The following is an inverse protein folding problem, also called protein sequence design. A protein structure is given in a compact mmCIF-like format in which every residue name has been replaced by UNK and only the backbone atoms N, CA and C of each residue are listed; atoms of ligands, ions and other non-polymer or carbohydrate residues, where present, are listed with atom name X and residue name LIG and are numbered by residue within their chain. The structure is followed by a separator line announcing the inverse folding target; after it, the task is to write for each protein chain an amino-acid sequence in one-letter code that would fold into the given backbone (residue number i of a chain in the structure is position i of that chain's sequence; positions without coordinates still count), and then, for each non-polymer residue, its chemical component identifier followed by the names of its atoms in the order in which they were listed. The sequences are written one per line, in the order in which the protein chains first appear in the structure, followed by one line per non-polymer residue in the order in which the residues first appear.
data_IF_691714491811
#
_entry.id   IF_691714491811
#
_cell.length_a   1.000
_cell.length_b   1.000
_cell.length_c   1.000
_cell.angle_alpha   90.00
_cell.angle_beta   90.00
_cell.angle_gamma   90.00
#
_symmetry.space_group_name_H-M   'P 1'
#
loop_
_entity.id
_entity.type
_entity.pdbx_description
1 polymer ?
#
# COMPACT_ATOMS: atom_id res chain seq x y z
N UNK A 1 -3.55 -17.30 9.15
CA UNK A 1 -2.21 -17.62 10.19
C UNK A 1 -1.84 -16.42 11.39
N UNK A 2 -1.95 -15.12 10.68
CA UNK A 2 -1.23 -13.96 11.14
C UNK A 2 -2.09 -13.58 11.83
N UNK A 3 -3.37 -13.15 11.68
CA UNK A 3 -4.18 -12.85 12.73
C UNK A 3 -4.39 -13.65 14.28
N UNK A 4 -4.28 -15.26 13.83
CA UNK A 4 -4.21 -16.53 14.90
C UNK A 4 -2.90 -16.44 15.35
N UNK A 5 -1.75 -15.82 14.82
CA UNK A 5 -0.79 -15.80 16.09
C UNK A 5 -0.64 -14.20 16.77
N UNK A 6 -1.86 -12.86 16.72
CA UNK A 6 -1.88 -12.08 17.22
C UNK A 6 -0.56 -10.85 16.83
N UNK A 7 -0.65 -10.98 15.61
CA UNK A 7 0.16 -10.12 14.77
C UNK A 7 -0.56 -9.13 14.44
N UNK A 8 -0.33 -7.52 14.51
CA UNK A 8 -1.04 -6.77 13.99
C UNK A 8 -1.11 -6.85 12.50
N UNK A 9 -2.81 -6.32 12.00
CA UNK A 9 -2.65 -6.75 10.68
C UNK A 9 -3.33 -5.88 9.68
N UNK A 10 -2.87 -4.88 8.59
CA UNK A 10 -3.19 -3.34 8.01
C UNK A 10 -4.00 -3.83 6.75
N UNK A 11 -4.70 -3.94 6.42
CA UNK A 11 -5.62 -4.79 5.30
C UNK A 11 -5.90 -2.82 4.43
N UNK A 12 -5.46 -2.53 3.47
CA UNK A 12 -5.67 -1.56 2.42
C UNK A 12 -6.26 -2.64 1.06
N UNK A 13 -7.76 -2.81 1.01
CA UNK A 13 -8.35 -3.25 -0.34
C UNK A 13 -9.01 -2.61 -1.23
N UNK A 14 -8.42 -2.18 -2.37
CA UNK A 14 -8.78 -1.03 -3.71
C UNK A 14 -10.11 -1.99 -4.44
N UNK A 15 -10.42 -3.51 -3.72
CA UNK A 15 -11.25 -4.02 -4.48
C UNK A 15 -12.67 -4.85 -3.47
N UNK A 16 -12.93 -4.30 -2.52
CA UNK A 16 -13.64 -4.83 -1.47
C UNK A 16 -14.54 -5.48 -1.19
N UNK A 17 -15.10 -6.87 -1.10
CA UNK A 17 -16.12 -7.84 -1.23
C UNK A 17 -16.67 -7.42 0.92
N UNK A 18 -18.10 -7.77 0.64
CA UNK A 18 -18.74 -7.75 1.63
C UNK A 18 -18.38 -8.92 2.59
N UNK A 19 -18.05 -10.25 1.88
CA UNK A 19 -17.72 -11.73 2.55
C UNK A 19 -16.01 -11.76 2.73
N UNK A 20 -15.27 -10.64 2.59
CA UNK A 20 -14.03 -10.88 2.55
C UNK A 20 -13.68 -9.80 4.30
N UNK A 21 -14.69 -8.68 4.04
CA UNK A 21 -14.35 -7.86 5.42
C UNK A 21 -15.29 -8.93 6.55
N UNK A 22 -16.42 -9.73 6.39
CA UNK A 22 -17.02 -10.54 7.18
C UNK A 22 -16.27 -11.54 7.43
N UNK A 23 -15.37 -11.97 7.04
CA UNK A 23 -14.92 -13.38 7.35
C UNK A 23 -13.57 -13.10 8.28
N UNK A 24 -12.92 -11.85 7.52
CA UNK A 24 -11.64 -11.08 8.50
C UNK A 24 -12.13 -10.69 9.91
N UNK A 25 -13.65 -10.07 9.97
CA UNK A 25 -14.07 -9.66 10.83
C UNK A 25 -13.85 -10.83 12.16
N UNK A 26 -14.89 -12.25 11.51
CA UNK A 26 -15.38 -13.04 12.45
C UNK A 26 -13.96 -13.85 12.73
N UNK A 27 -12.84 -14.01 11.92
CA UNK A 27 -11.51 -14.23 12.50
C UNK A 27 -10.72 -13.81 13.37
N UNK A 28 -10.90 -12.38 13.45
CA UNK A 28 -10.46 -11.61 14.33
C UNK A 28 -11.15 -11.18 16.02
N UNK A 29 -12.35 -11.61 15.63
CA UNK A 29 -13.26 -12.17 16.64
C UNK A 29 -12.72 -13.50 17.39
N UNK A 30 -12.78 -14.62 16.56
CA UNK A 30 -12.78 -15.82 17.18
C UNK A 30 -11.10 -15.96 17.72
N UNK A 31 -10.27 -14.82 17.31
CA UNK A 31 -8.97 -14.83 18.17
C UNK A 31 -8.62 -13.91 19.63
N UNK A 32 -9.92 -13.39 19.96
CA UNK A 32 -9.98 -12.15 20.75
C UNK A 32 -9.13 -10.81 20.43
N UNK A 33 -9.21 -10.78 19.10
CA UNK A 33 -8.87 -9.43 18.74
C UNK A 33 -9.61 -8.18 18.20
N UNK A 34 -9.24 -7.14 18.31
CA UNK A 34 -10.03 -5.96 17.98
C UNK A 34 -9.85 -5.62 16.50
N UNK A 35 -11.12 -5.59 15.84
CA UNK A 35 -11.15 -4.80 13.99
C UNK A 35 -11.52 -3.99 13.80
N UNK A 36 -10.89 -2.85 13.79
CA UNK A 36 -11.46 -1.57 12.52
C UNK A 36 -11.73 -1.76 11.20
N UNK A 37 -13.35 -1.32 11.03
CA UNK A 37 -13.07 -1.13 9.19
C UNK A 37 -13.27 0.43 9.38
N UNK A 38 -12.53 0.74 7.99
CA UNK A 38 -13.08 2.17 7.71
C UNK A 38 -13.87 1.57 6.16
N UNK A 39 -15.02 2.53 6.16
CA UNK A 39 -15.92 2.45 4.94
C UNK A 39 -16.74 0.93 4.85
N UNK A 40 -16.88 0.06 5.56
CA UNK A 40 -17.09 -1.28 5.72
C UNK A 40 -17.59 -1.69 7.13
N UNK A 41 -18.50 -2.82 7.64
CA UNK A 41 -19.12 -3.22 8.65
C UNK A 41 -18.54 -2.49 9.95
N UNK A 42 -19.34 -1.85 10.55
CA UNK A 42 -19.24 -1.24 12.12
C UNK A 42 -18.55 0.57 11.90
N UNK A 43 -18.61 1.27 10.71
CA UNK A 43 -18.41 2.66 10.33
C UNK A 43 -17.59 3.31 11.57
N UNK A 44 -16.29 2.86 11.54
CA UNK A 44 -14.79 3.63 12.29
C UNK A 44 -14.98 4.78 11.76
N UNK A 45 -14.43 5.64 12.47
CA UNK A 45 -13.51 6.55 11.63
C UNK A 45 -12.16 6.93 12.24
N UNK A 46 -11.27 7.37 11.19
CA UNK A 46 -10.16 7.43 10.99
C UNK A 46 -9.49 8.34 11.16
N UNK A 47 -8.51 8.45 12.43
CA UNK A 47 -7.78 9.52 12.48
C UNK A 47 -6.40 9.50 11.99
N UNK A 48 -6.14 9.95 10.80
CA UNK A 48 -5.10 9.71 10.18
C UNK A 48 -4.09 11.04 10.70
N UNK A 49 -4.18 11.70 10.99
CA UNK A 49 -3.22 12.64 11.76
C UNK A 49 -2.80 12.64 13.42
N UNK A 50 -3.44 11.24 13.96
CA UNK A 50 -2.91 10.96 15.39
C UNK A 50 -1.09 10.54 15.95
N UNK A 51 -0.88 10.64 14.48
CA UNK A 51 0.98 10.42 14.58
C UNK A 51 1.67 11.15 13.60
N UNK A 52 2.72 12.06 14.37
CA UNK A 52 3.17 12.99 13.17
C UNK A 52 4.03 14.16 14.19
N UNK A 53 4.74 14.59 13.80
CA UNK A 53 5.11 16.25 14.14
C UNK A 53 5.19 17.11 13.30
N UNK A 54 4.79 18.33 13.26
CA UNK A 54 4.68 19.26 12.26
C UNK A 54 5.28 18.80 10.67
N UNK A 55 6.75 18.66 10.96
CA UNK A 55 7.11 18.52 9.48
C UNK A 55 6.69 16.73 9.10
N UNK A 56 6.37 15.53 9.64
CA UNK A 56 5.62 14.89 9.18
C UNK A 56 4.11 14.84 8.75
N UNK A 57 3.73 15.63 9.52
CA UNK A 57 2.01 15.48 8.74
C UNK A 57 2.02 16.61 7.72
N UNK A 58 3.27 17.08 7.27
CA UNK A 58 3.28 18.26 6.59
C UNK A 58 3.94 17.58 4.89
N UNK A 59 4.52 16.44 5.53
CA UNK A 59 4.78 15.49 3.84
C UNK A 59 4.14 14.31 4.07
N UNK A 60 2.91 14.31 4.82
CA UNK A 60 1.91 13.10 4.69
C UNK A 60 0.82 13.94 3.51
N UNK A 61 0.56 14.72 4.17
CA UNK A 61 -0.46 15.56 3.31
C UNK A 61 0.40 16.07 2.07
N UNK A 62 1.36 16.99 1.88
CA UNK A 62 2.22 17.17 0.72
C UNK A 62 1.81 15.89 -0.33
N UNK A 63 2.41 14.90 0.08
CA UNK A 63 2.74 13.59 -0.28
C UNK A 63 1.01 13.08 -1.36
N UNK A 64 0.15 13.48 -0.41
CA UNK A 64 -1.29 13.24 -1.25
C UNK A 64 -1.30 13.96 -3.03
N UNK A 65 -0.72 14.82 -3.56
CA UNK A 65 -0.63 15.41 -4.78
C UNK A 65 0.73 15.02 -5.09
N UNK A 66 0.85 13.98 -6.55
CA UNK A 66 1.83 13.35 -7.28
C UNK A 66 2.71 14.42 -8.27
N UNK A 67 1.61 15.31 -8.86
CA UNK A 67 1.96 16.19 -9.71
C UNK A 67 2.03 17.84 -9.38
N UNK A 68 3.26 18.45 -9.49
CA UNK A 68 3.28 19.70 -9.15
C UNK A 68 3.26 20.73 -10.46
N UNK A 69 2.90 21.55 -10.83
CA UNK A 69 3.13 22.32 -11.75
C UNK A 69 4.77 23.25 -11.96
N UNK A 70 5.12 22.82 -10.52
CA UNK A 70 6.86 23.31 -10.64
C UNK A 70 7.27 23.43 -9.41
N UNK A 71 8.40 22.79 -9.17
CA UNK A 71 8.86 22.46 -7.73
C UNK A 71 8.52 24.08 -6.96
N UNK A 72 8.64 25.36 -7.37
CA UNK A 72 8.31 26.36 -7.00
C UNK A 72 6.86 26.37 -6.10
N UNK A 73 5.67 25.84 -6.59
CA UNK A 73 4.70 26.14 -5.96
C UNK A 73 4.68 24.44 -4.89
N UNK A 74 5.84 23.53 -5.17
CA UNK A 74 5.59 22.35 -4.10
C UNK A 74 6.15 23.51 -2.91
N UNK A 75 7.05 24.29 -3.14
CA UNK A 75 8.09 24.49 -1.91
C UNK A 75 7.04 25.68 -1.63
N UNK A 76 6.86 26.68 -2.06
CA UNK A 76 5.57 27.50 -1.10
C UNK A 76 4.09 26.49 -0.41
N UNK A 77 3.98 25.69 -1.13
CA UNK A 77 2.93 24.38 -0.22
C UNK A 77 3.73 24.04 1.19
N UNK A 78 4.74 23.13 0.79
CA UNK A 78 5.58 22.62 1.78
C UNK A 78 5.83 23.56 3.15
N UNK A 79 6.21 25.25 2.55
CA UNK A 79 6.74 26.28 3.86
C UNK A 79 5.42 26.53 4.37
N UNK A 80 4.73 26.57 3.72
CA UNK A 80 2.92 27.40 4.19
C UNK A 80 2.52 26.18 5.48
N UNK A 81 2.13 24.89 4.91
CA UNK A 81 1.65 23.65 5.60
C UNK A 81 2.68 23.81 6.55
N UNK A 82 4.24 23.72 6.79
CA UNK A 82 4.47 23.53 7.93
C UNK A 82 4.27 24.19 9.24
N UNK A 83 4.77 25.84 8.38
CA UNK A 83 4.34 26.30 9.51
C UNK A 83 3.20 26.31 9.95
N UNK A 84 2.03 26.40 9.03
CA UNK A 84 0.47 26.26 9.63
C UNK A 84 0.66 25.20 10.62
N UNK A 85 1.07 24.53 10.73
CA UNK A 85 0.94 22.76 11.52
C UNK A 85 1.86 23.13 12.83
N UNK A 86 2.55 23.68 12.53
CA UNK A 86 3.25 23.90 13.78
C UNK A 86 2.64 24.53 14.57
N UNK A 87 1.84 25.86 13.78
CA UNK A 87 1.13 26.88 14.87
C UNK A 87 -0.23 26.30 15.38
N UNK A 88 -0.65 25.52 14.28
CA UNK A 88 -1.75 24.05 15.13
C UNK A 88 -1.58 23.49 16.47
N UNK A 89 -0.50 22.70 16.06
CA UNK A 89 0.24 22.48 17.09
C UNK A 89 0.73 22.69 18.67
N UNK A 90 1.21 23.87 18.04
CA UNK A 90 1.49 24.70 19.71
C UNK A 90 0.61 25.56 20.04
N UNK A 91 -0.61 25.71 19.11
CA UNK A 91 -2.11 26.18 20.21
C UNK A 91 -2.86 24.99 21.04
N UNK A 92 -2.10 23.37 20.72
CA UNK A 92 -3.11 22.98 21.66
C UNK A 92 -4.47 22.26 21.35
N UNK A 93 -5.06 22.77 20.29
CA UNK A 93 -6.55 22.86 20.11
C UNK A 93 -6.27 21.22 19.14
N UNK A 94 -7.27 20.31 19.41
CA UNK A 94 -7.69 19.08 18.37
C UNK A 94 -8.07 19.62 17.39
N UNK A 95 -7.43 19.37 16.25
CA UNK A 95 -7.88 19.55 14.55
C UNK A 95 -7.73 18.60 13.46
N UNK A 96 -8.61 18.57 12.41
CA UNK A 96 -8.85 17.26 11.55
C UNK A 96 -8.51 17.69 10.68
N UNK A 97 -8.49 17.36 9.26
CA UNK A 97 -8.44 17.13 7.86
C UNK A 97 -9.41 18.46 7.46
N UNK A 98 -10.38 18.70 8.25
CA UNK A 98 -11.08 19.93 7.56
C UNK A 98 -10.82 21.05 8.11
N UNK A 99 -10.45 21.22 9.56
CA UNK A 99 -9.62 22.07 10.06
C UNK A 99 -8.11 22.44 9.26
N UNK A 100 -7.44 21.60 8.84
CA UNK A 100 -6.30 21.76 7.76
C UNK A 100 -6.39 22.68 6.24
N UNK A 101 -7.57 21.89 5.74
CA UNK A 101 -7.68 22.56 4.78
C UNK A 101 -8.56 23.90 4.54
N UNK A 102 -9.22 24.43 5.59
CA UNK A 102 -9.75 25.68 6.16
C UNK A 102 -8.52 26.55 6.62
N UNK A 103 -7.54 25.98 7.11
CA UNK A 103 -6.46 26.84 7.46
C UNK A 103 -5.63 27.35 6.06
N UNK A 104 -5.53 26.34 5.00
CA UNK A 104 -4.91 26.97 4.10
C UNK A 104 -5.54 28.34 3.38
N UNK A 105 -6.55 28.77 4.15
CA UNK A 105 -6.72 30.14 3.87
C UNK A 105 -5.97 30.82 4.79
N UNK A 106 -5.60 31.89 4.70
CA UNK A 106 -4.93 32.83 5.20
C UNK A 106 -5.83 33.46 6.32
N UNK A 107 -6.52 34.18 6.04
CA UNK A 107 -7.99 34.57 6.90
C UNK A 107 -8.82 33.17 7.76
N UNK A 108 -8.78 32.57 7.81
CA UNK A 108 -9.19 31.21 8.46
C UNK A 108 -7.87 31.00 9.36
N UNK A 109 -6.58 30.92 8.81
CA UNK A 109 -5.62 30.61 9.72
C UNK A 109 -5.04 31.68 10.40
N UNK A 110 -5.67 33.16 10.59
CA UNK A 110 -5.42 33.98 11.28
C UNK A 110 -6.53 34.45 12.03
N UNK A 111 -7.74 33.99 11.61
CA UNK A 111 -8.94 34.24 12.88
C UNK A 111 -8.62 33.04 13.68
N UNK A 112 -8.47 31.71 13.46
CA UNK A 112 -8.41 31.02 14.50
C UNK A 112 -7.12 31.14 15.37
N UNK A 113 -5.78 31.84 15.05
CA UNK A 113 -4.59 32.33 15.96
C UNK A 113 -5.32 33.22 16.85
N UNK A 114 -6.26 34.10 16.23
CA UNK A 114 -6.37 35.28 16.85
C UNK A 114 -7.31 34.99 18.38
N UNK A 115 -8.49 33.70 18.08
CA UNK A 115 -9.41 33.16 19.48
C UNK A 115 -7.86 32.31 20.22
N UNK A 116 -7.02 31.97 20.03
CA UNK A 116 -6.08 31.58 20.95
C UNK A 116 -4.93 33.12 21.82
N UNK A 117 -5.22 34.05 21.15
CA UNK A 117 -4.61 35.24 21.55
C UNK A 117 -3.29 35.16 22.00
N UNK A 118 -2.12 34.71 21.13
CA UNK A 118 -0.81 33.99 21.57
C UNK A 118 -0.27 35.12 20.39
N UNK A 119 0.39 36.00 20.39
CA UNK A 119 0.73 37.28 20.21
C UNK A 119 1.97 36.49 18.92
N UNK A 120 2.90 35.38 19.84
CA UNK A 120 4.02 34.48 19.30
C UNK A 120 3.37 33.91 17.18
N UNK A 121 2.31 33.90 18.36
CA UNK A 121 1.69 33.13 16.93
C UNK A 121 1.18 33.68 16.32
N UNK A 122 0.31 34.67 16.48
CA UNK A 122 0.41 36.03 15.27
C UNK A 122 1.07 36.56 14.63
N UNK A 123 2.05 36.76 15.23
CA UNK A 123 3.43 36.80 14.11
C UNK A 123 4.46 36.16 13.38
N UNK A 124 4.05 34.60 13.39
CA UNK A 124 4.15 33.70 12.77
C UNK A 124 3.24 33.33 11.28
N UNK A 125 2.10 33.46 11.89
CA UNK A 125 1.40 33.73 10.98
C UNK A 125 1.31 35.05 10.04
N UNK A 126 1.44 36.33 10.46
CA UNK A 126 1.83 37.12 9.64
C UNK A 126 2.65 36.95 8.52
N UNK A 127 3.77 36.15 8.50
CA UNK A 127 5.01 35.97 7.45
C UNK A 127 4.10 35.24 6.51
N UNK A 128 3.10 34.97 6.42
CA UNK A 128 2.61 33.48 5.75
C UNK A 128 1.60 34.27 4.52
N UNK A 129 1.33 36.22 4.94
CA UNK A 129 0.54 36.97 4.30
C UNK A 129 0.92 37.25 3.17
N UNK A 130 2.68 36.62 2.14
CA UNK A 130 3.13 36.97 1.03
C UNK A 130 2.81 35.86 0.18
N UNK A 131 2.31 34.39 0.47
CA UNK A 131 2.04 33.90 -0.64
C UNK A 131 0.51 34.02 -0.98
N UNK A 132 0.10 33.87 -2.32
CA UNK A 132 -0.84 34.10 -3.25
C UNK A 132 -1.91 32.64 -2.42
N UNK A 133 -3.23 32.78 -2.55
CA UNK A 133 -3.71 32.48 -2.66
C UNK A 133 -3.70 31.15 -3.74
N UNK A 134 -3.20 31.61 -4.55
CA UNK A 134 -3.27 30.38 -5.88
C UNK A 134 -2.21 29.81 -5.96
N UNK A 135 -1.13 29.77 -5.29
CA UNK A 135 0.49 28.91 -5.01
C UNK A 135 -0.47 27.57 -3.83
N UNK A 136 -1.38 27.71 -3.26
CA UNK A 136 -1.53 26.48 -2.22
C UNK A 136 -2.86 25.87 -2.83
N UNK A 137 -3.78 26.70 -3.44
CA UNK A 137 -5.21 26.55 -3.77
C UNK A 137 -4.82 24.90 -4.61
N UNK A 138 -4.21 24.53 -5.80
CA UNK A 138 -3.90 23.04 -5.70
C UNK A 138 -3.60 21.54 -4.85
N UNK A 139 -3.18 22.14 -3.10
CA UNK A 139 -3.26 21.48 -2.19
C UNK A 139 -4.38 21.08 -1.57
N UNK A 140 -5.32 22.16 -1.27
CA UNK A 140 -6.63 22.63 -0.99
C UNK A 140 -7.49 21.47 -2.00
N UNK A 141 -7.40 21.97 -2.82
CA UNK A 141 -8.18 21.23 -4.01
C UNK A 141 -8.01 19.66 -3.71
N UNK A 142 -6.85 19.12 -3.41
CA UNK A 142 -6.52 17.79 -3.71
C UNK A 142 -6.92 17.31 -2.02
N UNK A 143 -6.85 18.08 -1.07
CA UNK A 143 -7.86 17.71 0.40
C UNK A 143 -9.20 17.45 0.52
N UNK A 144 -9.95 18.70 -0.62
CA UNK A 144 -11.16 18.54 -0.64
C UNK A 144 -11.96 17.52 -1.46
N UNK A 145 -10.91 16.86 -2.26
CA UNK A 145 -11.22 15.25 -2.64
C UNK A 145 -11.69 14.39 -1.74
N UNK A 146 -10.82 13.88 -0.55
CA UNK A 146 -11.19 13.53 1.01
C UNK A 146 -12.08 14.45 1.24
N UNK A 147 -12.53 15.57 1.95
CA UNK A 147 -13.48 15.97 3.03
C UNK A 147 -14.84 15.87 2.30
N UNK A 148 -14.46 16.21 1.03
CA UNK A 148 -15.88 17.02 0.43
C UNK A 148 -16.73 15.38 -0.30
N UNK A 149 -16.09 14.24 -0.09
CA UNK A 149 -16.65 13.10 -0.72
C UNK A 149 -17.66 12.93 0.34
N UNK A 150 -18.17 11.70 -0.21
CA UNK A 150 -19.85 11.08 0.66
C UNK A 150 -19.11 10.14 2.16
N UNK A 151 -17.70 10.13 1.78
CA UNK A 151 -16.80 9.60 3.10
C UNK A 151 -15.89 10.20 3.91
N UNK A 152 -16.19 11.70 3.67
CA UNK A 152 -15.59 12.75 4.41
C UNK A 152 -15.73 12.50 5.75
N UNK A 153 -16.62 12.19 6.43
CA UNK A 153 -17.15 12.25 7.82
C UNK A 153 -16.39 11.49 8.49
N UNK A 154 -16.01 10.51 8.06
CA UNK A 154 -15.20 9.32 8.53
C UNK A 154 -13.66 9.93 8.78
N UNK A 155 -13.45 11.04 8.69
CA UNK A 155 -12.22 11.95 9.11
C UNK A 155 -12.26 12.85 10.27
N UNK A 156 -13.41 12.83 10.57
CA UNK A 156 -14.31 13.41 11.77
C UNK A 156 -13.69 13.17 12.94
N UNK A 157 -13.41 13.95 14.25
CA UNK A 157 -13.71 13.40 15.57
C UNK A 157 -14.90 12.60 15.47
N UNK A 158 -14.54 11.32 16.39
CA UNK A 158 -16.51 10.80 16.65
C UNK A 158 -15.93 9.36 17.80
N UNK A 159 -16.50 8.83 18.73
CA UNK A 159 -16.56 8.44 19.67
C UNK A 159 -16.16 6.87 19.16
N UNK A 160 -16.25 6.27 17.89
CA UNK A 160 -15.87 5.13 17.40
C UNK A 160 -14.57 5.85 16.45
N UNK A 161 -13.46 6.27 16.79
CA UNK A 161 -12.49 6.43 15.85
C UNK A 161 -11.72 5.61 16.18
N UNK A 162 -10.22 5.31 15.51
CA UNK A 162 -8.90 4.46 15.45
C UNK A 162 -8.39 5.27 14.52
N UNK A 163 -6.98 4.69 15.52
CA UNK A 163 -5.70 5.36 14.94
C UNK A 163 -4.73 4.04 14.19
N UNK A 164 -3.49 4.09 13.37
CA UNK A 164 -2.58 3.29 13.49
C UNK A 164 -2.00 3.26 14.17
N UNK A 165 -0.96 3.73 15.31
CA UNK A 165 -0.62 3.70 16.10
C UNK A 165 -1.13 2.85 17.27
N UNK A 166 -2.11 2.88 17.39
CA UNK A 166 -3.56 2.11 18.16
C UNK A 166 -3.66 0.69 17.92
N UNK A 167 -3.86 0.80 16.39
CA UNK A 167 -3.86 -0.53 15.77
C UNK A 167 -2.56 -1.45 16.27
N UNK A 168 -1.66 -0.78 15.56
CA UNK A 168 -0.20 -1.75 16.03
C UNK A 168 0.15 -2.02 17.51
N UNK A 169 -0.51 -0.75 18.47
CA UNK A 169 -0.11 -1.17 19.80
C UNK A 169 -1.16 -2.33 20.88
N UNK A 170 -2.30 -2.20 19.97
CA UNK A 170 -3.54 -3.20 20.57
C UNK A 170 -3.19 -4.77 19.57
N UNK A 171 -2.37 -4.58 18.99
CA UNK A 171 -2.16 -6.22 18.02
C UNK A 171 -3.53 -6.62 17.31
N UNK A 172 -4.18 -5.25 17.07
CA UNK A 172 -5.50 -5.25 16.05
C UNK A 172 -5.42 -5.81 14.63
N UNK A 173 -6.37 -5.64 13.93
CA UNK A 173 -6.82 -6.00 12.72
C UNK A 173 -7.54 -4.64 12.34
N UNK A 174 -7.12 -3.95 11.48
CA UNK A 174 -7.74 -2.90 10.42
C UNK A 174 -8.01 -3.45 9.02
N UNK A 175 -9.15 -2.92 8.34
CA UNK A 175 -9.57 -3.05 7.04
C UNK A 175 -9.96 -1.38 6.43
N UNK A 176 -9.02 -1.27 5.41
CA UNK A 176 -9.92 -0.43 4.58
C UNK A 176 -10.19 -0.74 3.56
N UNK A 177 -11.76 -0.25 3.20
CA UNK A 177 -12.13 -0.81 2.13
C UNK A 177 -12.17 0.53 1.11
N UNK A 178 -11.51 -0.04 0.22
CA UNK A 178 -11.26 1.74 -1.00
C UNK A 178 -12.01 1.24 -2.24
N UNK A 179 -13.17 1.92 -1.97
CA UNK A 179 -14.25 1.85 -3.27
C UNK A 179 -13.73 2.53 -4.88
N UNK A 180 -12.99 1.73 -5.02
CA UNK A 180 -11.91 2.28 -6.18
C UNK A 180 -12.66 2.36 -7.34
N UNK A 181 -13.60 1.61 -7.61
CA UNK A 181 -14.79 1.26 -8.51
C UNK A 181 -15.48 2.56 -8.33
N UNK A 182 -16.16 2.96 -7.45
CA UNK A 182 -17.37 3.75 -7.72
C UNK A 182 -16.23 5.53 -7.34
N UNK A 183 -15.40 5.80 -6.69
CA UNK A 183 -14.75 6.71 -6.02
C UNK A 183 -13.29 6.73 -6.76
N UNK A 184 -12.41 6.34 -7.52
CA UNK A 184 -11.00 6.11 -8.22
C UNK A 184 -10.15 7.06 -7.50
N UNK A 185 -10.81 8.37 -7.61
CA UNK A 185 -9.75 9.80 -7.23
C UNK A 185 -9.57 9.51 -5.58
N UNK A 186 -10.68 9.58 -5.19
CA UNK A 186 -10.67 9.12 -3.62
C UNK A 186 -9.71 7.75 -3.06
N UNK A 187 -10.06 6.93 -3.82
CA UNK A 187 -9.40 5.91 -3.26
C UNK A 187 -7.70 5.92 -3.46
N UNK A 188 -7.78 6.22 -4.44
CA UNK A 188 -6.25 6.97 -5.05
C UNK A 188 -5.54 7.43 -3.76
N UNK A 189 -6.26 8.58 -3.67
CA UNK A 189 -5.70 9.89 -2.54
C UNK A 189 -5.50 9.21 -1.28
N UNK A 190 -6.69 8.47 -0.52
CA UNK A 190 -7.18 7.48 0.90
C UNK A 190 -5.52 6.84 0.84
N UNK A 191 -5.46 5.99 -0.59
CA UNK A 191 -4.35 4.98 -0.54
C UNK A 191 -2.95 5.31 0.05
N UNK A 192 -3.06 6.55 -0.81
CA UNK A 192 -1.47 7.48 -0.45
C UNK A 192 -1.69 7.72 1.13
N UNK A 193 -2.57 7.93 1.61
CA UNK A 193 -2.81 9.03 3.06
C UNK A 193 -2.43 7.98 4.23
N UNK A 194 -3.22 6.66 3.72
CA UNK A 194 -2.56 5.55 4.55
C UNK A 194 -1.45 5.02 4.92
N UNK A 195 -0.75 5.01 3.40
CA UNK A 195 0.82 4.76 3.37
C UNK A 195 1.32 5.40 4.17
N UNK A 196 1.35 6.59 4.01
CA UNK A 196 2.09 7.81 4.76
C UNK A 196 1.84 7.98 6.32
N UNK A 197 1.01 7.69 6.51
CA UNK A 197 0.75 7.39 7.67
C UNK A 197 1.53 5.88 8.44
N UNK A 198 0.82 4.85 8.02
CA UNK A 198 1.88 3.74 8.07
C UNK A 198 3.64 3.57 8.25
N UNK A 199 3.95 4.68 7.19
CA UNK A 199 5.42 4.94 6.94
C UNK A 199 5.69 5.66 8.52
N UNK A 200 5.32 6.55 8.77
CA UNK A 200 5.22 7.26 9.97
C UNK A 200 5.34 6.99 11.34
N UNK A 201 4.17 5.51 11.55
CA UNK A 201 3.78 4.80 12.89
C UNK A 201 5.24 4.32 12.46
N UNK A 202 5.27 3.07 11.40
CA UNK A 202 6.69 2.22 11.25
C UNK A 202 8.00 2.63 11.70
N UNK A 203 8.45 4.21 11.40
CA UNK A 203 9.42 4.94 11.47
C UNK A 203 9.75 4.95 13.51
N UNK A 204 8.96 5.02 14.04
CA UNK A 204 8.70 5.24 15.79
C UNK A 204 8.90 3.90 15.72
N UNK A 205 8.40 2.70 15.61
CA UNK A 205 8.07 0.94 15.70
C UNK A 205 9.45 0.98 16.50
N UNK A 206 9.51 0.64 17.80
CA UNK A 206 10.97 0.37 17.71
C UNK A 206 11.01 -1.03 18.61
N UNK A 207 9.91 -2.14 18.03
CA UNK A 207 9.72 -3.54 18.73
C UNK A 207 10.15 -4.46 18.15
N UNK A 208 11.34 -4.43 17.80
CA UNK A 208 11.75 -5.24 16.73
C UNK A 208 11.00 -7.08 17.02
N UNK A 209 10.72 -7.35 17.94
CA UNK A 209 10.09 -8.98 18.21
C UNK A 209 9.24 -9.30 17.50
N UNK A 210 7.90 -7.74 17.27
CA UNK A 210 6.94 -7.90 17.15
C UNK A 210 6.52 -7.68 15.75
N UNK A 211 6.02 -8.97 15.05
CA UNK A 211 5.70 -8.06 13.56
C UNK A 211 4.51 -7.93 13.08
N UNK A 212 4.86 -6.84 12.16
CA UNK A 212 3.35 -6.19 11.81
C UNK A 212 3.13 -6.40 10.16
N UNK A 213 2.19 -6.89 9.96
CA UNK A 213 1.85 -7.52 8.95
C UNK A 213 1.10 -7.17 7.71
N UNK A 214 1.03 -6.33 6.92
CA UNK A 214 0.39 -5.67 5.37
C UNK A 214 -0.46 -5.95 4.35
N UNK A 215 -1.02 -6.49 4.23
CA UNK A 215 -2.04 -6.71 2.37
C UNK A 215 -2.55 -5.49 2.02
N UNK A 216 -1.71 -5.68 0.86
CA UNK A 216 -2.22 -4.00 -0.39
C UNK A 216 -2.89 -5.18 -1.03
N UNK A 217 -4.51 -5.53 -1.19
CA UNK A 217 -4.91 -5.88 -2.61
C UNK A 217 -5.62 -5.08 -3.64
N UNK A 218 -5.18 -5.49 -4.87
CA UNK A 218 -5.43 -4.53 -5.85
C UNK A 218 -4.20 -3.13 -5.86
N UNK A 219 -3.31 -3.85 -5.54
CA UNK A 219 -2.13 -2.73 -5.48
C UNK A 219 -1.92 -1.38 -6.20
N UNK A 220 -2.27 -1.84 -7.98
CA UNK A 220 -2.17 -0.82 -8.98
C UNK A 220 -3.36 0.92 -8.65
N UNK A 221 -4.17 0.22 -7.78
CA UNK A 221 -4.96 1.29 -7.90
C UNK A 221 -3.92 2.43 -6.77
N UNK A 222 -3.43 2.21 -5.84
CA UNK A 222 -2.68 3.14 -4.91
C UNK A 222 -0.93 3.29 -5.17
N UNK A 223 -0.43 2.36 -5.76
CA UNK A 223 0.98 2.36 -6.00
C UNK A 223 1.44 3.41 -6.14
N UNK A 224 2.73 3.32 -5.54
CA UNK A 224 3.70 4.59 -5.59
C UNK A 224 4.93 4.42 -4.84
N UNK A 225 6.26 5.04 -5.29
CA UNK A 225 7.31 5.13 -4.57
C UNK A 225 6.89 4.94 -2.95
N UNK A 226 6.10 5.33 -2.52
CA UNK A 226 5.83 5.57 -0.84
C UNK A 226 5.87 4.17 -0.42
N UNK A 227 5.07 2.93 -0.94
CA UNK A 227 4.77 1.98 -0.59
C UNK A 227 6.41 1.06 -0.46
N UNK A 228 6.99 1.28 -1.63
CA UNK A 228 8.61 0.45 -1.86
C UNK A 228 9.50 0.99 -0.95
N UNK A 229 9.50 2.47 -0.64
CA UNK A 229 10.38 2.96 0.70
C UNK A 229 9.73 2.22 2.61
N UNK A 230 8.04 1.99 2.28
CA UNK A 230 7.79 1.51 3.45
C UNK A 230 8.03 0.25 3.53
N UNK A 231 8.23 -0.79 2.39
CA UNK A 231 8.13 -2.10 2.46
C UNK A 231 10.05 -2.33 2.88
N UNK A 232 10.94 -1.72 1.95
CA UNK A 232 12.47 -1.54 1.84
C UNK A 232 13.21 -1.00 3.86
N UNK A 233 12.21 0.07 4.26
CA UNK A 233 12.64 0.64 5.14
C UNK A 233 12.05 -0.39 6.77
N UNK A 234 10.86 -0.68 6.33
CA UNK A 234 10.53 -1.26 7.16
C UNK A 234 10.96 -3.08 7.98
N UNK A 235 11.50 -3.12 6.67
CA UNK A 235 12.15 -4.70 6.65
C UNK A 235 12.83 -4.96 7.86
N UNK A 236 13.69 -4.06 8.57
CA UNK A 236 14.54 -4.17 9.46
C UNK A 236 13.57 -3.57 10.69
N UNK A 237 12.83 -3.58 10.85
CA UNK A 237 11.49 -3.63 11.68
C UNK A 237 10.65 -4.37 12.44
N UNK A 238 10.30 -5.65 10.93
CA UNK A 238 9.63 -6.73 11.29
C UNK A 238 8.20 -6.64 10.30
N UNK A 239 8.34 -5.28 9.45
CA UNK A 239 7.13 -5.09 8.73
C UNK A 239 6.70 -6.57 7.41
N UNK A 240 6.00 -7.31 7.47
CA UNK A 240 6.19 -8.07 6.39
C UNK A 240 4.95 -7.68 5.25
N UNK A 241 5.06 -7.31 4.02
CA UNK A 241 4.15 -6.79 3.23
C UNK A 241 3.83 -8.10 2.11
N UNK A 242 2.75 -7.74 1.80
CA UNK A 242 1.77 -8.77 0.44
C UNK A 242 0.82 -8.15 -0.41
N UNK A 243 1.71 -7.77 -1.28
CA UNK A 243 0.98 -6.99 -2.76
C UNK A 243 0.01 -7.61 -3.64
N UNK A 244 -0.93 -7.70 -3.84
CA UNK A 244 -2.13 -8.52 -4.96
C UNK A 244 -2.24 -7.51 -6.21
N UNK A 245 -1.91 -8.14 -7.27
CA UNK A 245 -1.71 -7.72 -8.57
C UNK A 245 -2.86 -8.45 -9.72
N UNK A 246 -3.39 -8.03 -10.69
CA UNK A 246 -3.86 -8.86 -11.65
C UNK A 246 -2.70 -9.19 -12.75
N UNK A 247 -1.93 -8.40 -12.25
CA UNK A 247 -0.87 -8.24 -14.01
C UNK A 247 0.33 -7.51 -13.45
N UNK A 248 1.27 -7.82 -13.97
CA UNK A 248 2.74 -6.94 -13.90
C UNK A 248 2.52 -5.72 -14.32
N UNK A 249 1.66 -5.45 -15.62
CA UNK A 249 1.27 -4.75 -16.69
C UNK A 249 1.17 -3.67 -16.27
N UNK A 250 -0.03 -3.50 -15.08
CA UNK A 250 -0.66 -2.71 -14.08
C UNK A 250 0.20 -2.07 -13.67
N UNK A 251 1.40 -2.41 -12.76
CA UNK A 251 2.40 -1.74 -12.17
C UNK A 251 3.15 -0.44 -13.06
N UNK A 252 3.20 -0.85 -14.85
CA UNK A 252 3.79 -0.20 -15.54
C UNK A 252 3.17 1.31 -15.45
N UNK A 253 1.61 1.23 -15.09
CA UNK A 253 1.11 3.03 -15.25
C UNK A 253 1.84 3.72 -14.32
N UNK A 254 2.12 3.35 -13.19
CA UNK A 254 3.01 3.99 -12.49
C UNK A 254 4.16 5.03 -12.74
N UNK A 255 5.28 3.93 -12.90
CA UNK A 255 6.55 4.56 -13.49
C UNK A 255 7.27 3.26 -14.10
N UNK A 256 7.98 3.10 -15.47
CA UNK A 256 8.64 2.37 -16.36
C UNK A 256 9.58 1.52 -15.09
N UNK A 257 10.08 2.11 -14.32
CA UNK A 257 10.88 1.60 -13.12
C UNK A 257 10.03 0.75 -12.20
N UNK A 258 9.15 1.51 -12.01
CA UNK A 258 8.22 0.62 -10.21
C UNK A 258 8.36 -0.66 -10.22
N UNK A 259 7.94 -1.47 -11.59
CA UNK A 259 7.51 -2.77 -11.71
C UNK A 259 8.95 -3.58 -10.93
N UNK A 260 10.25 -2.82 -11.67
CA UNK A 260 10.95 -3.74 -11.87
C UNK A 260 11.49 -3.67 -10.07
N UNK A 261 11.21 -2.12 -9.34
CA UNK A 261 11.66 -1.86 -8.13
C UNK A 261 10.57 -2.76 -7.22
N UNK A 262 9.50 -3.33 -7.61
CA UNK A 262 8.79 -4.09 -6.98
C UNK A 262 9.25 -5.43 -6.89
N UNK A 263 9.38 -6.00 -8.44
CA UNK A 263 10.01 -7.48 -7.93
C UNK A 263 11.77 -7.78 -7.56
N UNK A 264 12.20 -6.29 -6.89
CA UNK A 264 13.51 -7.07 -6.21
C UNK A 264 13.12 -6.70 -4.63
N UNK A 265 12.30 -6.01 -4.32
CA UNK A 265 11.88 -6.21 -2.97
C UNK A 265 11.00 -7.17 -2.46
N UNK A 266 10.42 -8.15 -3.61
CA UNK A 266 10.04 -9.07 -3.18
C UNK A 266 10.59 -9.88 -3.21
N UNK A 267 10.31 -11.62 -2.19
CA UNK A 267 11.22 -12.72 -1.94
C UNK A 267 10.17 -13.95 -2.33
N UNK A 268 8.79 -13.82 -2.72
CA UNK A 268 8.32 -14.75 -2.84
C UNK A 268 6.87 -13.86 -3.65
N UNK A 269 6.80 -14.99 -4.23
CA UNK A 269 5.81 -14.88 -5.80
C UNK A 269 4.93 -15.82 -5.85
N UNK A 270 3.12 -15.91 -5.49
CA UNK A 270 2.20 -16.82 -5.79
C UNK A 270 1.72 -16.53 -6.89
N UNK A 271 1.56 -17.06 -8.21
CA UNK A 271 1.59 -16.59 -9.38
C UNK A 271 0.31 -17.89 -9.85
N UNK A 272 -1.10 -17.14 -10.19
CA UNK A 272 -1.63 -17.99 -10.72
C UNK A 272 -1.77 -17.89 -12.16
N UNK A 273 -2.65 -17.90 -12.86
CA UNK A 273 -2.86 -18.53 -13.85
C UNK A 273 -2.59 -16.92 -14.96
N UNK A 274 -1.92 -16.50 -15.55
CA UNK A 274 -1.70 -15.46 -16.67
C UNK A 274 -2.42 -15.49 -18.49
N UNK A 275 -2.57 -14.80 -18.47
CA UNK A 275 -3.26 -14.60 -19.97
C UNK A 275 -2.36 -13.36 -20.75
N UNK A 276 -1.79 -12.66 -20.18
CA UNK A 276 -0.51 -11.71 -20.37
C UNK A 276 0.71 -12.53 -20.40
N UNK A 277 1.60 -12.67 -21.92
CA UNK A 277 2.73 -13.09 -22.74
C UNK A 277 3.42 -12.47 -21.67
N UNK A 278 3.91 -10.80 -21.92
CA UNK A 278 4.49 -10.29 -21.38
C UNK A 278 5.05 -10.44 -19.54
N UNK A 279 4.23 -10.45 -18.77
CA UNK A 279 3.83 -10.73 -17.27
C UNK A 279 4.46 -12.23 -17.35
N UNK A 280 4.05 -13.21 -18.06
CA UNK A 280 4.58 -14.68 -17.65
C UNK A 280 5.79 -14.60 -17.67
N UNK A 281 6.55 -13.66 -19.06
CA UNK A 281 7.84 -14.76 -19.40
C UNK A 281 8.44 -13.26 -18.33
N UNK A 282 8.36 -12.12 -17.91
CA UNK A 282 8.86 -11.84 -16.59
C UNK A 282 9.07 -12.22 -14.84
N UNK A 283 7.52 -12.89 -14.95
CA UNK A 283 7.69 -14.06 -14.01
C UNK A 283 8.62 -15.13 -14.46
N UNK A 284 8.59 -15.58 -15.30
CA UNK A 284 9.59 -16.45 -15.50
C UNK A 284 10.95 -16.21 -15.83
N UNK A 285 11.50 -14.73 -16.15
CA UNK A 285 12.79 -14.52 -16.34
C UNK A 285 13.40 -13.75 -14.27
N UNK A 286 12.43 -14.36 -13.79
CA UNK A 286 12.19 -13.47 -12.14
C UNK A 286 12.78 -15.05 -11.75
N UNK A 287 11.96 -15.85 -11.86
CA UNK A 287 11.88 -17.46 -11.01
C UNK A 287 13.76 -17.66 -11.53
N UNK A 288 14.28 -17.57 -12.68
CA UNK A 288 15.42 -18.05 -13.78
C UNK A 288 15.69 -19.11 -14.46
N UNK A 289 16.60 -19.72 -14.95
CA UNK A 289 16.77 -20.79 -15.67
C UNK A 289 17.61 -21.63 -15.28
N UNK A 290 17.67 -22.83 -16.08
CA UNK A 290 18.44 -24.01 -15.34
C UNK A 290 18.60 -24.57 -17.07
N UNK A 291 20.08 -25.55 -16.74
CA UNK A 291 20.52 -26.27 -17.66
C UNK A 291 19.47 -27.71 -17.79
N UNK A 292 18.93 -27.88 -19.08
CA UNK A 292 18.60 -28.92 -19.42
C UNK A 292 19.02 -29.46 -20.39
N UNK A 293 19.16 -30.98 -20.79
CA UNK A 293 19.58 -31.74 -21.66
C UNK A 293 18.25 -32.31 -22.98
N UNK A 294 18.56 -31.77 -24.31
CA UNK A 294 18.23 -31.78 -25.00
C UNK A 294 18.81 -32.88 -26.26
N UNK A 295 17.82 -33.77 -26.56
CA UNK A 295 18.56 -35.32 -27.37
C UNK A 295 18.21 -35.08 -28.39
N UNK A 296 18.49 -34.89 -29.43
CA UNK A 296 18.25 -35.13 -30.85
C UNK A 296 19.00 -36.45 -31.31
N UNK A 297 17.72 -37.11 -31.37
CA UNK A 297 17.54 -38.51 -32.56
C UNK A 297 17.62 -38.54 -33.96
N UNK A 298 19.10 -38.68 -34.43
CA UNK A 298 18.57 -38.65 -36.16
C UNK A 298 17.37 -40.16 -36.29
N UNK A 299 16.18 -40.08 -36.54
CA UNK A 299 15.92 -41.30 -37.37
C UNK A 299 16.07 -41.73 -38.55
N UNK A 300 16.76 -42.22 -38.96
CA UNK A 300 17.06 -42.21 -40.09
C UNK A 300 16.69 -44.14 -40.56
N UNK A 301 16.14 -44.56 -41.49
CA UNK A 301 15.95 -45.55 -42.11
C UNK A 301 15.96 -46.80 -41.81
N UNK A 302 15.30 -47.89 -41.58
CA UNK A 302 15.60 -49.11 -40.97
C UNK A 302 16.88 -49.88 -41.56
N UNK A 303 17.92 -49.25 -41.47
CA UNK A 303 18.93 -50.00 -42.32
C UNK A 303 20.50 -49.33 -41.62
N UNK A 304 20.31 -48.80 -40.36
CA UNK A 304 21.32 -48.44 -39.47
C UNK A 304 21.73 -48.95 -38.49
N UNK A 305 22.16 -49.75 -37.86
CA UNK A 305 22.46 -50.43 -36.30
C UNK A 305 23.12 -49.68 -35.49
N UNK A 306 23.31 -48.03 -35.60
CA UNK A 306 23.35 -47.15 -34.79
C UNK A 306 22.50 -45.69 -34.91
N UNK A 307 21.70 -45.05 -34.00
CA UNK A 307 21.24 -44.33 -33.72
C UNK A 307 22.64 -42.99 -33.21
N UNK A 308 22.46 -42.25 -34.45
CA UNK A 308 23.10 -40.78 -34.17
C UNK A 308 22.69 -40.04 -33.68
N UNK A 309 22.39 -39.29 -32.29
CA UNK A 309 22.05 -38.64 -31.65
C UNK A 309 23.17 -37.31 -31.52
N UNK A 310 22.99 -36.46 -30.87
CA UNK A 310 23.48 -35.45 -30.53
C UNK A 310 22.76 -34.31 -29.37
N UNK A 311 23.75 -35.05 -28.41
CA UNK A 311 22.91 -34.45 -27.11
C UNK A 311 23.99 -32.98 -26.73
N UNK A 312 22.98 -31.84 -26.41
CA UNK A 312 23.18 -30.54 -26.48
C UNK A 312 22.55 -29.98 -24.78
N UNK A 313 23.07 -29.05 -24.16
CA UNK A 313 22.99 -28.63 -23.10
C UNK A 313 22.46 -26.95 -23.62
N UNK A 314 21.07 -27.05 -23.12
CA UNK A 314 20.51 -25.71 -23.27
C UNK A 314 19.72 -25.47 -21.85
N UNK A 315 19.95 -23.68 -21.91
CA UNK A 315 19.69 -23.21 -20.95
C UNK A 315 17.89 -22.72 -21.39
N UNK A 316 17.32 -23.48 -20.28
CA UNK A 316 15.87 -23.20 -20.50
C UNK A 316 15.30 -22.56 -19.05
N UNK A 317 14.00 -21.83 -19.23
CA UNK A 317 13.69 -21.71 -17.61
C UNK A 317 12.77 -22.47 -16.91
N UNK A 318 12.94 -22.42 -15.49
CA UNK A 318 12.80 -23.06 -14.85
C UNK A 318 10.96 -23.58 -14.65
N UNK A 319 10.15 -22.30 -14.91
CA UNK A 319 8.89 -22.54 -15.26
C UNK A 319 9.17 -21.81 -16.31
N UNK A 320 8.22 -22.03 -17.43
CA UNK A 320 8.46 -21.97 -18.57
C UNK A 320 6.95 -20.86 -18.59
N UNK A 321 6.95 -19.70 -19.31
CA UNK A 321 5.98 -18.74 -19.68
C UNK A 321 4.72 -19.73 -20.04
N UNK A 322 4.72 -20.31 -20.96
CA UNK A 322 3.39 -21.27 -20.98
C UNK A 322 3.21 -22.09 -20.08
N UNK A 323 3.75 -22.83 -18.98
CA UNK A 323 2.38 -23.61 -18.01
C UNK A 323 2.33 -22.29 -17.29
N UNK A 324 2.76 -21.30 -16.96
CA UNK A 324 1.94 -19.88 -16.31
C UNK A 324 0.99 -20.19 -16.89
N UNK A 325 0.85 -19.94 -18.22
CA UNK A 325 -0.40 -19.42 -19.24
C UNK A 325 -1.43 -20.38 -18.99
N UNK A 326 -1.09 -21.65 -19.19
CA UNK A 326 -1.87 -23.16 -19.46
C UNK A 326 -2.22 -24.21 -18.65
N UNK A 327 -1.17 -24.02 -18.03
CA UNK A 327 -0.77 -25.47 -17.15
C UNK A 327 -1.91 -25.09 -15.96
N UNK A 328 -2.22 -24.01 -15.62
CA UNK A 328 -3.00 -23.97 -13.85
C UNK A 328 -4.06 -23.63 -14.03
N UNK A 329 -4.87 -24.63 -13.14
CA UNK A 329 -6.24 -24.94 -13.23
C UNK A 329 -6.79 -23.73 -12.25
N UNK A 330 -8.21 -23.54 -12.12
CA UNK A 330 -8.64 -22.48 -11.14
C UNK A 330 -8.26 -23.03 -9.51
N UNK A 331 -7.93 -22.03 -8.72
CA UNK A 331 -7.67 -22.34 -7.32
C UNK A 331 -5.91 -23.03 -7.62
N UNK A 332 -5.39 -23.04 -8.71
CA UNK A 332 -3.62 -23.45 -9.12
C UNK A 332 -2.95 -22.29 -8.79
N UNK A 333 -2.22 -22.33 -8.34
CA UNK A 333 -0.78 -21.18 -8.70
C UNK A 333 0.66 -21.84 -8.04
N UNK A 334 1.52 -21.30 -9.02
CA UNK A 334 3.03 -21.89 -9.09
C UNK A 334 3.04 -20.90 -7.36
N UNK A 335 4.05 -21.15 -6.51
CA UNK A 335 4.48 -20.71 -5.16
C UNK A 335 6.39 -21.14 -5.77
N UNK A 336 6.93 -19.58 -5.59
CA UNK A 336 8.20 -19.11 -5.77
C UNK A 336 8.65 -18.65 -4.72
N UNK A 337 9.65 -19.41 -4.18
CA UNK A 337 10.14 -18.44 -2.61
C UNK A 337 12.02 -18.59 -3.17
N UNK A 338 12.29 -17.05 -2.54
CA UNK A 338 14.12 -17.70 -2.30
C UNK A 338 14.51 -17.19 -1.30
N UNK A 339 13.47 -16.78 -0.32
CA UNK A 339 14.10 -17.00 1.49
C UNK A 339 14.44 -18.44 1.66
N UNK A 340 15.93 -18.20 2.11
CA UNK A 340 16.45 -19.04 2.37
C UNK A 340 16.94 -20.23 0.99
N UNK A 341 16.89 -21.15 0.65
CA UNK A 341 16.63 -21.78 0.22
C UNK A 341 15.88 -21.54 -1.34
N UNK A 342 16.12 -21.20 -2.19
CA UNK A 342 15.66 -20.59 -3.83
C UNK A 342 14.58 -22.75 -3.72
N UNK A 343 12.97 -22.20 -3.80
CA UNK A 343 12.01 -23.68 -3.85
C UNK A 343 10.62 -22.82 -4.72
N UNK A 344 10.42 -23.82 -5.29
CA UNK A 344 9.03 -23.31 -6.85
C UNK A 344 8.20 -24.64 -6.63
N UNK A 345 6.88 -24.68 -6.24
CA UNK A 345 5.94 -25.70 -6.62
C UNK A 345 4.73 -25.32 -6.78
N UNK A 346 4.12 -26.45 -7.84
CA UNK A 346 3.03 -26.22 -8.15
C UNK A 346 1.84 -26.91 -6.87
N UNK A 347 0.81 -25.28 -6.38
CA UNK A 347 0.01 -25.57 -5.55
C UNK A 347 -1.04 -25.01 -5.90
N UNK A 348 -1.94 -25.64 -4.99
CA UNK A 348 -3.43 -25.33 -4.76
C UNK A 348 -4.14 -24.56 -3.75
N UNK A 349 -4.61 -23.36 -4.02
CA UNK A 349 -4.86 -23.01 -2.81
C UNK A 349 -6.14 -23.34 -1.98
N UNK A 350 -6.13 -23.42 -0.74
CA UNK A 350 -7.61 -24.13 0.04
C UNK A 350 -8.39 -22.75 0.49
N UNK A 351 -8.98 -22.66 -0.30
CA UNK A 351 -10.28 -21.48 0.40
C UNK A 351 -10.56 -22.00 1.77
N UNK A 352 -9.90 -21.32 2.66
CA UNK A 352 -10.50 -21.61 4.05
C UNK A 352 -11.23 -21.28 4.86
N UNK A 353 -12.55 -22.42 4.57
CA UNK A 353 -13.95 -22.13 4.94
C UNK A 353 -13.94 -22.13 6.49
N UNK A 354 -14.14 -21.12 7.54
CA UNK A 354 -14.18 -21.39 8.91
C UNK A 354 -15.07 -22.86 8.77
N UNK A 355 -15.13 -23.84 9.19
CA UNK A 355 -15.86 -24.61 9.44
C UNK A 355 -16.07 -24.37 10.82
N UNK A 356 -17.15 -24.31 11.19
CA UNK A 356 -18.15 -24.45 11.99
C UNK A 356 -17.30 -25.93 13.35
N UNK A 357 -16.67 -25.38 14.03
CA UNK A 357 -16.63 -26.81 14.66
C UNK A 357 -17.19 -26.51 16.35
#
# INVERSE_FOLDING_TARGET
RDITKGYPLVIVDGKPSDENVAWIKELAQQNNRSFYGFNCANYFHYDCLASGGYTELKDKIISLKDQWESDYYRSIAEDYLQTMLRILIAAGKPFDLETIAECLDYDHLLNRVHEIGDETLIKQVAKLSSYDRKDIGGLQAHLNILINSELGDYFKPHANMFSLPQVIEDDAVVYFALPALRFPSFSKVLGKLIINDLKAVIDRYNNYDKRVFMVFDEFSIFAGEQVLNLVNMGRGKGVHAIFGTQGLGDLDKVDQSFKSQVLNCVNTIICHRLNDQKSAEEISAWVGTDYAMTVTAQINDISSDSPKGSVRWNKEFIIHPDDIKQSLQPGEAFYITKVGKFWQDKVRVKIGRIQNF
#
